data_IF_476012868860
#
_entry.id   IF_476012868860
#
_cell.length_a   1.000
_cell.length_b   1.000
_cell.length_c   1.000
_cell.angle_alpha   90.00
_cell.angle_beta   90.00
_cell.angle_gamma   90.00
#
_symmetry.space_group_name_H-M   'P 1'
#
loop_
_entity.id
_entity.type
_entity.pdbx_description
1 polymer ?
#
# COMPACT_ATOMS: atom_id res chain seq x y z
N UNK A 1 43.05 36.83 20.96
CA UNK A 1 43.17 36.37 22.23
C UNK A 1 41.47 36.08 22.99
N UNK A 2 40.91 34.60 22.90
CA UNK A 2 41.60 33.67 23.73
C UNK A 2 41.83 32.78 22.63
N UNK A 3 43.34 31.63 23.01
CA UNK A 3 43.47 30.92 23.94
C UNK A 3 42.71 29.58 23.59
N UNK A 4 42.96 28.47 23.06
CA UNK A 4 44.36 27.50 23.38
C UNK A 4 44.14 26.58 22.37
N UNK A 5 45.31 25.64 22.19
CA UNK A 5 45.79 24.66 21.55
C UNK A 5 45.22 23.50 22.63
N UNK A 6 44.90 21.94 21.74
CA UNK A 6 44.68 20.71 22.51
C UNK A 6 44.51 19.70 21.31
N UNK A 7 45.58 19.50 20.23
CA UNK A 7 46.09 18.16 20.90
C UNK A 7 45.63 16.96 20.36
N UNK A 8 45.56 16.11 18.86
CA UNK A 8 45.74 14.93 18.51
C UNK A 8 46.43 14.05 19.53
N UNK A 9 46.65 12.34 19.56
CA UNK A 9 46.61 11.81 18.52
C UNK A 9 45.84 10.47 18.91
N UNK A 10 46.34 9.41 17.75
CA UNK A 10 45.62 7.68 18.29
C UNK A 10 44.79 7.41 17.89
N UNK A 11 44.34 6.99 16.67
CA UNK A 11 43.18 5.65 16.35
C UNK A 11 43.79 4.60 17.01
N UNK A 12 42.72 3.64 17.78
CA UNK A 12 42.71 2.03 17.67
C UNK A 12 42.44 1.75 16.26
N UNK A 13 43.09 0.87 15.87
CA UNK A 13 42.86 -0.13 15.07
C UNK A 13 42.03 -1.07 15.33
N UNK A 14 41.06 -1.40 14.64
CA UNK A 14 40.12 -2.60 15.02
C UNK A 14 40.89 -3.41 13.57
N UNK A 15 41.15 -4.59 14.02
CA UNK A 15 41.82 -5.75 12.84
C UNK A 15 40.81 -6.54 13.52
N UNK A 16 40.03 -7.21 12.80
CA UNK A 16 39.06 -8.69 13.15
C UNK A 16 38.23 -8.56 11.84
N UNK A 17 38.69 -9.32 10.88
CA UNK A 17 37.58 -10.04 10.05
C UNK A 17 37.60 -11.47 10.71
N UNK A 18 36.60 -12.17 10.04
CA UNK A 18 35.87 -12.35 9.13
C UNK A 18 34.24 -12.61 9.18
N UNK A 19 33.79 -12.73 8.06
CA UNK A 19 32.29 -13.40 7.68
C UNK A 19 30.80 -13.15 8.49
N UNK A 20 30.37 -12.30 7.57
CA UNK A 20 29.09 -12.76 7.14
C UNK A 20 28.58 -11.76 6.29
N UNK A 21 28.76 -12.62 5.19
CA UNK A 21 27.70 -11.85 3.41
C UNK A 21 26.96 -11.16 3.75
N UNK A 22 26.63 -10.03 3.30
CA UNK A 22 25.34 -9.01 2.64
C UNK A 22 24.55 -10.37 2.40
N UNK A 23 23.63 -10.20 3.11
CA UNK A 23 22.17 -11.07 2.41
C UNK A 23 21.97 -10.03 1.78
N UNK A 24 22.29 -9.84 0.50
CA UNK A 24 21.84 -9.22 -0.72
C UNK A 24 20.30 -9.79 -0.81
N UNK A 25 19.36 -8.40 -0.55
CA UNK A 25 18.23 -8.75 -0.52
C UNK A 25 18.01 -8.87 -1.99
N UNK A 26 17.48 -10.00 -2.08
CA UNK A 26 17.19 -10.73 -2.98
C UNK A 26 16.43 -10.26 -3.49
N UNK A 27 16.30 -9.68 -4.78
CA UNK A 27 14.87 -8.80 -5.43
C UNK A 27 14.18 -10.14 -5.72
N UNK A 28 13.53 -10.28 -4.62
CA UNK A 28 12.33 -11.11 -4.79
C UNK A 28 11.85 -11.51 -6.20
N UNK A 29 11.98 -12.52 -6.62
CA UNK A 29 12.11 -12.94 -7.67
C UNK A 29 10.94 -12.78 -8.29
N UNK A 30 10.46 -11.55 -8.93
CA UNK A 30 9.63 -11.20 -9.59
C UNK A 30 8.68 -12.21 -10.88
N UNK A 31 9.02 -13.90 -10.37
CA UNK A 31 8.97 -14.79 -11.64
C UNK A 31 7.76 -15.50 -11.30
N UNK A 32 7.07 -15.31 -12.01
CA UNK A 32 5.48 -16.42 -12.08
C UNK A 32 4.21 -15.98 -12.26
N UNK A 33 3.47 -15.68 -13.50
CA UNK A 33 2.10 -15.81 -13.53
C UNK A 33 1.89 -13.88 -12.59
N UNK A 34 1.56 -13.05 -13.98
CA UNK A 34 0.59 -11.88 -13.53
C UNK A 34 -0.56 -12.69 -14.02
N UNK A 35 -1.15 -13.70 -13.34
CA UNK A 35 -3.05 -13.68 -13.19
C UNK A 35 -2.93 -13.33 -11.58
N UNK A 36 -4.30 -12.18 -11.62
CA UNK A 36 -4.70 -11.62 -11.44
C UNK A 36 -5.14 -12.67 -10.10
N UNK A 37 -4.59 -13.24 -9.35
CA UNK A 37 -5.49 -13.94 -8.19
C UNK A 37 -4.61 -13.42 -7.06
N UNK A 38 -4.26 -12.64 -7.02
CA UNK A 38 -3.70 -11.72 -5.68
C UNK A 38 -4.89 -12.71 -4.26
N UNK A 39 -4.25 -13.17 -3.79
CA UNK A 39 -5.01 -13.61 -2.38
C UNK A 39 -5.61 -11.98 -1.99
N UNK A 40 -6.89 -12.38 -1.74
CA UNK A 40 -7.63 -11.58 -1.29
C UNK A 40 -7.31 -9.96 -0.11
N UNK A 41 -6.27 -11.22 0.85
CA UNK A 41 -5.89 -10.30 1.66
C UNK A 41 -5.05 -9.44 1.17
N UNK A 42 -3.86 -9.60 0.21
CA UNK A 42 -2.58 -9.07 -0.42
C UNK A 42 -3.45 -7.89 -1.46
N UNK A 43 -4.84 -8.02 -1.99
CA UNK A 43 -5.79 -6.99 -2.76
C UNK A 43 -5.87 -6.08 -1.56
N UNK A 44 -6.51 -6.31 -0.64
CA UNK A 44 -7.19 -5.50 0.62
C UNK A 44 -5.81 -4.39 1.12
N UNK A 45 -4.79 -5.17 1.16
CA UNK A 45 -3.31 -4.73 1.74
C UNK A 45 -2.81 -3.55 0.63
N UNK A 46 -2.94 -4.02 -0.85
CA UNK A 46 -2.32 -2.90 -1.91
C UNK A 46 -3.53 -1.57 -1.96
N UNK A 47 -5.06 -1.90 -1.69
CA UNK A 47 -5.67 -0.93 -1.99
C UNK A 47 -5.44 -0.11 -0.61
N UNK A 48 -5.09 -0.63 0.43
CA UNK A 48 -5.11 0.01 1.67
C UNK A 48 -3.99 1.11 1.99
N UNK A 49 -2.71 0.49 1.08
CA UNK A 49 -1.44 0.99 1.16
C UNK A 49 -2.06 2.54 -0.17
N UNK A 50 -2.67 2.06 -1.16
CA UNK A 50 -2.88 2.72 -2.18
C UNK A 50 -3.38 4.26 -1.83
N UNK A 51 -4.32 4.09 -1.08
CA UNK A 51 -5.36 5.09 -0.65
C UNK A 51 -5.00 5.38 0.83
N UNK A 52 -3.65 5.06 1.39
CA UNK A 52 -3.21 5.56 2.96
C UNK A 52 -3.19 7.38 3.26
N UNK A 53 -2.98 7.70 2.03
CA UNK A 53 -2.89 9.06 2.00
C UNK A 53 -3.72 10.00 2.19
N UNK A 54 -4.94 9.26 1.73
CA UNK A 54 -6.57 9.95 2.14
C UNK A 54 -7.23 9.15 3.11
N UNK A 55 -6.84 8.41 4.24
CA UNK A 55 -6.72 7.81 5.10
C UNK A 55 -7.51 6.61 5.01
N UNK A 56 -7.68 6.01 3.89
CA UNK A 56 -7.98 4.46 3.26
C UNK A 56 -7.03 3.51 4.06
N UNK A 57 -8.37 2.88 4.49
CA UNK A 57 -8.43 1.49 4.74
C UNK A 57 -9.40 0.71 4.08
N UNK A 58 -8.70 -0.63 3.79
CA UNK A 58 -9.39 -1.61 2.90
C UNK A 58 -9.90 -3.15 3.55
N UNK A 59 -10.55 -3.64 3.57
CA UNK A 59 -11.04 -5.00 4.23
C UNK A 59 -12.20 -5.63 3.52
N UNK A 60 -12.21 -6.98 3.67
CA UNK A 60 -13.48 -7.89 2.86
C UNK A 60 -14.35 -8.12 3.88
N UNK A 61 -15.78 -7.61 3.35
CA UNK A 61 -16.73 -8.09 3.97
C UNK A 61 -17.90 -8.98 3.23
N UNK A 62 -17.42 -10.56 3.79
CA UNK A 62 -18.15 -11.75 2.58
C UNK A 62 -17.13 -11.41 1.23
N UNK A 63 -17.75 -10.83 0.14
CA UNK A 63 -17.39 -11.49 -1.38
C UNK A 63 -17.03 -9.89 -1.19
N UNK A 64 -17.53 -9.03 -0.59
CA UNK A 64 -17.02 -6.94 -1.07
C UNK A 64 -15.93 -7.15 -0.68
N UNK A 65 -14.92 -6.36 -1.07
CA UNK A 65 -13.94 -5.69 -1.06
C UNK A 65 -14.69 -4.16 -0.55
N UNK A 66 -14.19 -3.41 0.99
CA UNK A 66 -14.96 -2.30 1.56
C UNK A 66 -13.32 -1.62 1.84
N UNK A 67 -13.58 -0.64 0.72
CA UNK A 67 -12.49 0.81 0.80
C UNK A 67 -13.56 1.91 1.66
N UNK A 68 -12.66 1.95 3.12
CA UNK A 68 -13.24 3.76 3.77
C UNK A 68 -12.22 4.27 3.44
N UNK A 69 -12.26 5.53 3.19
CA UNK A 69 -12.12 6.65 2.84
C UNK A 69 -12.48 8.06 3.28
N UNK A 70 -11.98 8.89 3.61
CA UNK A 70 -12.42 10.02 3.94
C UNK A 70 -12.28 10.80 2.51
N UNK A 71 -13.84 11.94 2.43
CA UNK A 71 -14.58 12.49 1.13
C UNK A 71 -15.73 12.58 0.94
N UNK A 72 -16.65 12.49 0.54
CA UNK A 72 -17.95 12.53 0.25
C UNK A 72 -18.14 11.57 -1.05
N UNK A 73 -19.67 10.79 -0.65
CA UNK A 73 -20.45 10.07 -1.68
C UNK A 73 -20.57 10.73 -2.99
N UNK A 74 -20.97 12.09 -2.55
CA UNK A 74 -21.27 12.54 -3.88
C UNK A 74 -20.46 13.45 -5.23
N UNK A 75 -19.22 13.01 -4.55
CA UNK A 75 -17.90 13.53 -5.19
C UNK A 75 -17.81 12.60 -6.55
N UNK A 76 -19.19 12.17 -7.90
CA UNK A 76 -19.13 11.10 -8.56
C UNK A 76 -18.10 11.08 -9.34
N UNK A 77 -16.79 12.08 -10.08
CA UNK A 77 -15.85 11.70 -10.62
C UNK A 77 -14.96 11.12 -9.83
N UNK A 78 -14.57 11.50 -8.84
CA UNK A 78 -13.89 10.57 -7.40
C UNK A 78 -14.15 9.42 -7.84
N UNK A 79 -15.57 8.88 -7.08
CA UNK A 79 -16.06 7.86 -7.45
C UNK A 79 -15.87 7.17 -8.13
N UNK A 80 -16.51 7.25 -9.31
CA UNK A 80 -16.16 6.72 -10.67
C UNK A 80 -15.04 6.19 -10.83
N UNK A 81 -14.03 7.14 -10.93
CA UNK A 81 -12.66 6.99 -11.11
C UNK A 81 -12.26 5.20 -10.06
N UNK A 82 -12.59 6.06 -8.67
CA UNK A 82 -12.04 5.19 -7.34
C UNK A 82 -12.83 3.23 -7.99
N UNK A 83 -13.59 3.64 -8.09
CA UNK A 83 -14.52 2.08 -8.46
C UNK A 83 -14.30 1.71 -9.89
N UNK A 84 -13.49 2.33 -10.77
CA UNK A 84 -12.93 1.92 -11.94
C UNK A 84 -11.96 0.66 -11.73
N UNK A 85 -11.15 1.63 -10.64
CA UNK A 85 -9.63 1.25 -10.39
C UNK A 85 -9.64 -0.18 -9.51
N UNK A 86 -10.89 -0.30 -8.42
CA UNK A 86 -10.72 -1.20 -7.47
C UNK A 86 -11.81 -2.36 -8.61
N UNK A 87 -12.50 -2.61 -9.29
CA UNK A 87 -13.11 -3.36 -10.34
C UNK A 87 -12.41 -4.06 -10.81
N UNK A 88 -11.29 -3.37 -11.69
CA UNK A 88 -9.96 -4.14 -12.38
C UNK A 88 -8.76 -4.93 -11.11
N UNK A 89 -9.38 -5.25 -9.72
CA UNK A 89 -8.30 -5.82 -9.04
C UNK A 89 -9.14 -7.09 -8.41
N UNK A 90 -10.39 -6.69 -8.12
CA UNK A 90 -11.41 -7.65 -7.61
C UNK A 90 -11.60 -9.24 -8.92
N UNK A 91 -11.83 -10.63 -8.11
CA UNK A 91 -12.31 -11.18 -8.94
C UNK A 91 -13.69 -10.94 -10.18
N UNK A 92 -14.11 -11.98 -10.76
CA UNK A 92 -15.52 -11.67 -11.33
C UNK A 92 -16.34 -12.43 -10.34
N UNK A 93 -17.41 -11.76 -10.16
CA UNK A 93 -18.51 -11.85 -9.08
C UNK A 93 -18.24 -11.37 -7.55
N UNK A 94 -17.04 -10.57 -7.15
CA UNK A 94 -16.36 -10.24 -6.28
C UNK A 94 -17.38 -8.64 -6.40
N UNK A 95 -17.76 -8.20 -5.29
CA UNK A 95 -18.05 -6.86 -5.26
C UNK A 95 -17.37 -6.17 -4.59
N UNK A 96 -17.72 -4.91 -4.74
CA UNK A 96 -16.71 -3.60 -4.21
C UNK A 96 -17.27 -2.61 -3.90
N UNK A 97 -17.19 -1.84 -2.28
CA UNK A 97 -17.67 -0.82 -1.73
C UNK A 97 -16.81 -0.01 -1.45
N UNK A 98 -17.15 1.84 -2.02
CA UNK A 98 -16.17 2.66 -1.17
C UNK A 98 -17.37 3.22 -0.10
N UNK A 99 -16.87 3.51 1.11
CA UNK A 99 -17.27 3.47 2.58
C UNK A 99 -16.72 5.14 2.83
N UNK A 100 -17.87 6.30 2.78
CA UNK A 100 -17.14 7.65 3.32
C UNK A 100 -17.95 7.71 4.30
N UNK A 101 -17.79 8.69 5.36
CA UNK A 101 -18.41 9.23 6.38
C UNK A 101 -20.13 9.60 6.45
N UNK A 102 -20.10 9.81 5.13
CA UNK A 102 -21.71 10.29 4.98
C UNK A 102 -22.57 8.87 4.09
N UNK A 103 -21.90 7.99 3.91
CA UNK A 103 -22.66 6.97 3.22
C UNK A 103 -21.72 5.89 2.26
N UNK A 104 -22.48 5.03 2.02
CA UNK A 104 -21.81 3.69 1.01
C UNK A 104 -22.01 3.71 -0.41
N UNK A 105 -21.31 3.49 -1.31
CA UNK A 105 -21.28 3.53 -2.82
C UNK A 105 -21.10 2.26 -3.46
N UNK A 106 -21.64 1.50 -4.21
CA UNK A 106 -21.67 0.46 -4.67
C UNK A 106 -21.22 0.43 -5.75
N UNK A 107 -20.02 -0.10 -6.07
CA UNK A 107 -19.04 0.51 -7.29
C UNK A 107 -19.69 -0.22 -8.97
N UNK A 108 -20.62 -1.34 -8.91
CA UNK A 108 -21.19 -1.96 -9.82
C UNK A 108 -22.22 -1.05 -10.52
N UNK A 109 -23.03 -0.23 -9.65
CA UNK A 109 -23.86 1.01 -9.82
C UNK A 109 -23.56 2.14 -10.57
N UNK A 110 -22.23 2.23 -9.96
CA UNK A 110 -21.36 3.55 -11.17
C UNK A 110 -21.38 3.14 -11.74
N UNK A 111 -20.39 2.20 -12.29
CA UNK A 111 -19.77 1.91 -13.37
C UNK A 111 -20.73 1.26 -14.52
N UNK A 112 -21.99 0.91 -14.35
CA UNK A 112 -23.47 0.81 -14.81
C UNK A 112 -24.13 1.80 -15.40
N UNK A 113 -24.53 2.92 -14.80
CA UNK A 113 -24.90 3.68 -14.72
C UNK A 113 -24.53 5.15 -15.74
#
# INVERSE_FOLDING_TARGET
SPAGARAAPAAPVVETQPGATDPAAEPAELGGDYAFGLDRDAIADTVAETFASSGGSAQWEGDALVLSIEGHADDSLTVHRTCRVLAELVAEGDQVVIAFPDGRVGCAEVLEG
#
